data_IF_584024015868
#
_entry.id   IF_584024015868
#
_cell.length_a   1.000
_cell.length_b   1.000
_cell.length_c   1.000
_cell.angle_alpha   90.00
_cell.angle_beta   90.00
_cell.angle_gamma   90.00
#
_symmetry.space_group_name_H-M   'P 1'
#
loop_
_entity.id
_entity.type
_entity.pdbx_description
1 polymer ?
#
# COMPACT_ATOMS: atom_id res chain seq x y z
N UNK A 1 0.09 -7.31 14.60
CA UNK A 1 1.10 -5.75 14.40
C UNK A 1 0.48 -4.53 13.98
N UNK A 2 0.03 -3.25 15.11
CA UNK A 2 -1.13 -2.83 14.10
C UNK A 2 0.08 -1.34 13.70
N UNK A 3 1.19 -1.60 13.54
CA UNK A 3 1.77 -0.46 12.43
C UNK A 3 1.78 -0.51 11.13
N UNK A 4 2.44 0.43 10.31
CA UNK A 4 2.51 0.13 8.94
C UNK A 4 3.76 0.00 8.27
N UNK A 5 4.23 -0.17 6.90
CA UNK A 5 4.95 -0.25 6.62
C UNK A 5 5.14 1.30 5.19
N UNK A 6 6.41 1.70 5.17
CA UNK A 6 6.59 2.50 4.21
C UNK A 6 7.21 2.22 3.10
N UNK A 7 6.56 2.07 1.79
CA UNK A 7 7.43 1.69 0.36
C UNK A 7 7.66 2.74 -0.55
N UNK A 8 8.56 2.99 -0.41
CA UNK A 8 9.07 4.13 -1.26
C UNK A 8 8.72 4.23 -2.71
N UNK A 9 8.16 5.25 -3.32
CA UNK A 9 7.85 4.61 -5.03
C UNK A 9 8.70 4.32 -5.54
N UNK A 10 10.04 4.71 -5.80
CA UNK A 10 10.98 3.97 -6.40
C UNK A 10 11.02 2.38 -6.17
N UNK A 11 11.07 1.68 -5.35
CA UNK A 11 10.81 0.07 -4.73
C UNK A 11 10.36 -0.35 -5.99
N UNK A 12 11.63 -1.51 -6.66
CA UNK A 12 10.50 -2.23 -7.91
C UNK A 12 9.51 -3.09 -7.39
N UNK A 13 8.48 -3.74 -8.05
CA UNK A 13 7.62 -4.16 -8.01
C UNK A 13 8.30 -5.88 -7.30
N UNK A 14 9.41 -6.10 -7.81
CA UNK A 14 9.89 -7.79 -7.50
C UNK A 14 10.94 -7.39 -6.06
N UNK A 15 10.66 -5.85 -5.59
CA UNK A 15 12.28 -5.99 -4.28
C UNK A 15 10.50 -5.87 -3.46
N UNK A 16 9.07 -6.31 -3.03
CA UNK A 16 8.13 -5.97 -2.17
C UNK A 16 7.58 -7.48 -2.19
N UNK A 17 8.02 -7.79 -0.61
CA UNK A 17 7.51 -9.05 -0.27
C UNK A 17 6.12 -9.15 0.57
N UNK A 18 4.74 -10.07 0.14
CA UNK A 18 3.45 -9.61 0.67
C UNK A 18 4.05 -10.78 1.55
N UNK A 19 3.98 -10.43 3.13
CA UNK A 19 4.31 -11.36 3.81
C UNK A 19 3.06 -11.61 4.86
N UNK A 20 1.63 -11.54 4.46
CA UNK A 20 0.33 -11.82 4.89
C UNK A 20 0.44 -13.00 5.87
N UNK A 21 -0.41 -13.22 7.28
CA UNK A 21 0.01 -14.48 7.85
C UNK A 21 -0.64 -15.54 8.09
N UNK A 22 -2.17 -15.79 7.13
CA UNK A 22 -3.13 -15.85 6.98
C UNK A 22 -3.03 -17.23 6.17
N UNK A 23 -3.03 -18.40 6.40
CA UNK A 23 -2.80 -19.62 6.10
C UNK A 23 -3.97 -20.19 4.79
N UNK A 24 -4.70 -19.42 5.22
CA UNK A 24 -5.95 -19.58 4.00
C UNK A 24 -6.23 -19.16 2.52
N UNK A 25 -4.92 -18.01 2.40
CA UNK A 25 -4.75 -16.65 1.88
C UNK A 25 -3.88 -17.63 0.51
N UNK A 26 -4.51 -17.30 -0.74
CA UNK A 26 -3.72 -17.93 -2.30
C UNK A 26 -3.12 -16.95 -2.49
N UNK A 27 -1.68 -16.85 -2.07
CA UNK A 27 -0.78 -15.96 -2.35
C UNK A 27 -0.21 -16.27 -3.74
N UNK A 28 -0.43 -17.18 -4.61
CA UNK A 28 -0.13 -17.26 -6.19
C UNK A 28 -0.16 -16.08 -7.20
N UNK A 29 -1.38 -16.05 -7.15
CA UNK A 29 -1.23 -14.50 -7.74
C UNK A 29 -0.47 -13.48 -7.68
N UNK A 30 -0.10 -13.16 -6.18
CA UNK A 30 0.08 -11.72 -5.45
C UNK A 30 1.74 -12.86 -5.62
N UNK A 31 2.58 -13.44 -5.55
CA UNK A 31 3.52 -13.59 -5.86
C UNK A 31 4.40 -13.84 -7.95
N UNK A 32 3.19 -14.23 -8.30
CA UNK A 32 3.05 -13.74 -9.83
C UNK A 32 3.69 -12.76 -10.55
N UNK A 33 2.73 -11.77 -10.05
CA UNK A 33 2.60 -10.10 -10.20
C UNK A 33 1.44 -9.51 -8.91
N UNK A 34 2.77 -8.78 -8.45
CA UNK A 34 2.25 -8.17 -7.08
C UNK A 34 1.08 -6.88 -7.48
N UNK A 35 1.14 -6.37 -8.65
CA UNK A 35 0.19 -5.45 -9.46
C UNK A 35 -1.32 -6.18 -9.28
N UNK A 36 -1.50 -6.92 -9.03
CA UNK A 36 -2.25 -7.86 -8.77
C UNK A 36 -3.22 -7.06 -7.25
N UNK A 37 -2.15 -6.86 -6.43
CA UNK A 37 -3.22 -6.37 -5.20
C UNK A 37 -2.65 -4.55 -4.46
N UNK A 38 -1.45 -4.51 -5.13
CA UNK A 38 -0.55 -3.27 -5.35
C UNK A 38 -0.23 -2.81 -6.65
N UNK A 39 -1.21 -2.33 -7.03
CA UNK A 39 -0.73 -2.01 -8.31
C UNK A 39 0.16 -0.71 -8.45
N UNK A 40 1.29 -0.67 -7.81
CA UNK A 40 2.38 0.26 -8.24
C UNK A 40 2.83 0.47 -9.99
N UNK A 41 2.99 -0.59 -10.72
CA UNK A 41 3.63 -0.05 -12.18
C UNK A 41 2.41 0.35 -12.53
N UNK A 42 1.17 -0.13 -12.52
CA UNK A 42 -0.22 0.04 -12.87
C UNK A 42 -0.32 2.25 -12.57
N UNK A 43 0.12 2.16 -11.65
CA UNK A 43 -0.47 3.68 -11.52
C UNK A 43 0.79 4.47 -12.05
N UNK A 44 1.99 4.14 -11.70
CA UNK A 44 2.80 4.67 -12.59
C UNK A 44 3.16 4.59 -14.42
N UNK A 45 2.49 3.94 -14.93
CA UNK A 45 1.72 3.58 -16.33
C UNK A 45 0.48 4.87 -16.02
N UNK A 46 -0.10 5.19 -15.40
CA UNK A 46 -1.40 6.44 -15.72
C UNK A 46 -0.84 7.59 -15.57
N UNK A 47 0.51 7.93 -14.57
CA UNK A 47 1.39 8.90 -14.85
C UNK A 47 1.77 9.35 -15.74
N UNK A 48 2.44 7.88 -16.69
CA UNK A 48 3.29 8.54 -17.87
C UNK A 48 2.39 8.56 -19.20
N UNK A 49 0.84 8.21 -18.66
CA UNK A 49 -0.20 7.79 -19.54
C UNK A 49 -0.92 9.40 -19.75
N UNK A 50 -0.40 10.67 -18.86
CA UNK A 50 -0.87 11.48 -18.35
C UNK A 50 -2.72 11.37 -18.19
N UNK A 51 -3.26 10.41 -17.57
CA UNK A 51 -4.35 9.88 -16.70
C UNK A 51 -4.65 11.06 -15.51
N UNK A 52 -3.11 10.64 -14.60
CA UNK A 52 -2.85 11.32 -13.35
C UNK A 52 -2.42 11.99 -13.04
N UNK A 53 -1.59 13.05 -12.61
CA UNK A 53 -0.77 14.37 -12.52
C UNK A 53 0.62 14.14 -11.75
N UNK A 54 0.50 13.07 -11.15
CA UNK A 54 1.67 12.74 -9.82
C UNK A 54 1.32 11.48 -8.86
N UNK A 55 2.17 10.92 -8.56
CA UNK A 55 2.37 9.46 -7.21
C UNK A 55 3.32 10.61 -5.96
N UNK A 56 2.38 10.27 -5.26
CA UNK A 56 3.57 10.38 -3.75
C UNK A 56 5.12 9.66 -3.76
N UNK A 57 5.53 10.19 -2.93
CA UNK A 57 7.08 9.63 -2.83
C UNK A 57 6.82 8.47 -2.20
N UNK A 58 6.14 8.16 -1.44
CA UNK A 58 5.62 6.96 -0.14
C UNK A 58 4.44 6.52 -0.29
N UNK A 59 4.41 4.93 -0.18
CA UNK A 59 2.97 4.45 0.00
C UNK A 59 3.10 3.46 1.15
N UNK A 60 1.92 3.37 1.67
CA UNK A 60 1.94 2.77 3.16
C UNK A 60 0.69 1.48 2.79
N UNK A 61 1.74 0.59 4.06
CA UNK A 61 0.71 -1.40 3.66
C UNK A 61 0.49 -1.81 5.18
N UNK A 62 -0.69 -1.80 5.60
CA UNK A 62 -0.56 -2.62 6.89
C UNK A 62 -1.20 -4.38 6.97
N UNK A 63 -0.78 -4.75 7.96
CA UNK A 63 -1.43 -6.29 8.22
C UNK A 63 -2.44 -6.34 8.30
N UNK A 64 -3.70 -7.45 7.69
CA UNK A 64 -5.10 -7.42 7.38
C UNK A 64 -5.76 -8.33 8.54
N UNK A 65 -4.49 -9.25 8.96
CA UNK A 65 -5.03 -10.62 9.70
C UNK A 65 -4.75 -9.83 11.13
N UNK A 66 -5.74 -8.87 11.51
CA UNK A 66 -6.10 -8.77 13.17
C UNK A 66 -7.38 -8.97 13.88
N UNK A 67 -6.69 -9.54 14.64
CA UNK A 67 -8.09 -9.41 15.87
C UNK A 67 -8.50 -8.18 16.29
N UNK A 68 -7.47 -7.37 17.02
CA UNK A 68 -7.84 -6.09 17.44
C UNK A 68 -7.42 -5.08 16.42
N UNK A 69 -8.07 -4.25 15.97
CA UNK A 69 -7.53 -3.11 15.03
C UNK A 69 -7.53 -1.79 15.60
N UNK A 70 -7.89 -1.55 17.09
CA UNK A 70 -8.05 -0.49 17.79
C UNK A 70 -6.52 0.66 17.77
N UNK A 71 -5.19 -0.19 17.93
CA UNK A 71 -4.41 0.06 17.24
C UNK A 71 -4.02 1.23 15.62
N UNK A 72 -4.62 0.51 14.83
CA UNK A 72 -4.27 1.20 13.75
C UNK A 72 -5.64 2.56 13.63
N UNK A 73 -6.88 2.47 14.45
CA UNK A 73 -7.87 3.34 14.17
C UNK A 73 -7.31 4.92 14.93
N UNK A 74 -6.88 4.44 16.46
CA UNK A 74 -6.23 5.46 17.07
C UNK A 74 -4.90 5.88 17.08
N UNK A 75 -4.24 4.91 16.29
CA UNK A 75 -2.35 5.58 16.24
C UNK A 75 -2.12 5.75 15.24
N UNK A 76 -1.50 4.25 14.39
CA UNK A 76 -1.11 4.54 12.98
C UNK A 76 -1.94 4.75 11.84
N UNK A 77 -2.59 4.64 11.73
CA UNK A 77 -4.14 5.35 10.68
C UNK A 77 -4.32 6.47 10.45
N UNK A 78 -4.70 7.31 11.82
CA UNK A 78 -3.97 8.74 12.12
C UNK A 78 -2.83 9.45 11.53
N UNK A 79 -1.82 8.74 12.32
CA UNK A 79 -0.04 8.70 11.81
C UNK A 79 -0.19 8.73 10.33
N UNK A 80 -0.67 7.79 9.50
CA UNK A 80 -0.74 7.81 8.24
C UNK A 80 -0.98 8.92 7.10
N UNK A 81 -2.09 9.03 7.74
CA UNK A 81 -3.36 10.22 7.32
C UNK A 81 -2.23 11.53 7.49
N UNK A 82 -1.95 11.93 8.60
CA UNK A 82 -1.03 13.03 8.59
C UNK A 82 -0.07 13.07 7.77
N UNK A 83 0.57 11.95 7.42
CA UNK A 83 1.79 12.05 6.20
C UNK A 83 1.42 12.25 5.16
N UNK A 84 0.04 11.61 4.63
CA UNK A 84 -0.49 11.64 3.60
C UNK A 84 -0.88 13.21 3.46
N UNK A 85 -1.41 13.88 4.19
CA UNK A 85 -1.47 15.62 4.03
C UNK A 85 -0.68 16.13 3.80
N UNK A 86 0.38 16.28 5.08
CA UNK A 86 1.57 16.89 4.64
C UNK A 86 2.41 16.68 3.34
N UNK A 87 2.00 15.77 2.65
CA UNK A 87 2.67 15.33 1.14
C UNK A 87 1.84 15.75 -0.08
N UNK A 88 0.53 16.51 0.42
CA UNK A 88 -0.33 17.01 -0.19
C UNK A 88 -0.75 16.27 -1.43
N UNK A 89 -1.26 14.80 -0.63
CA UNK A 89 -1.88 14.00 -1.39
C UNK A 89 -3.09 14.07 -1.32
N UNK A 90 -4.02 14.07 -2.50
CA UNK A 90 -5.50 14.67 -2.68
C UNK A 90 -6.11 13.47 -2.76
N UNK A 91 -6.08 12.21 -3.41
CA UNK A 91 -6.79 10.93 -3.40
C UNK A 91 -5.81 10.09 -3.32
N UNK A 92 -6.25 8.74 -2.31
CA UNK A 92 -6.11 8.00 -1.70
C UNK A 92 -6.95 6.53 -2.53
N UNK A 93 -5.99 5.82 -3.37
CA UNK A 93 -6.02 4.41 -3.68
C UNK A 93 -6.40 3.23 -2.89
N UNK A 94 -7.37 2.75 -1.87
CA UNK A 94 -7.06 1.51 -0.73
C UNK A 94 -7.37 0.33 -1.57
N UNK A 95 -6.26 -0.61 -1.72
CA UNK A 95 -6.41 -1.83 -2.01
C UNK A 95 -6.59 -3.26 -0.91
N UNK A 96 -7.72 -4.04 -1.12
CA UNK A 96 -7.70 -4.74 -0.55
C UNK A 96 -6.72 -5.49 -0.95
N UNK A 97 -6.14 -6.87 -0.03
CA UNK A 97 -5.04 -7.59 -0.12
C UNK A 97 -6.31 -9.14 0.75
#
# INVERSE_FOLDING_TARGET
DTSFRVIPRSAAAGDILQSHTSIGFDHTGIYRDINVTFPIDRLQELVDQKKIGSLSDDYYSFMGALRDVTGIIEESGPEVARRLKAEGVEVVLLTPT
#
